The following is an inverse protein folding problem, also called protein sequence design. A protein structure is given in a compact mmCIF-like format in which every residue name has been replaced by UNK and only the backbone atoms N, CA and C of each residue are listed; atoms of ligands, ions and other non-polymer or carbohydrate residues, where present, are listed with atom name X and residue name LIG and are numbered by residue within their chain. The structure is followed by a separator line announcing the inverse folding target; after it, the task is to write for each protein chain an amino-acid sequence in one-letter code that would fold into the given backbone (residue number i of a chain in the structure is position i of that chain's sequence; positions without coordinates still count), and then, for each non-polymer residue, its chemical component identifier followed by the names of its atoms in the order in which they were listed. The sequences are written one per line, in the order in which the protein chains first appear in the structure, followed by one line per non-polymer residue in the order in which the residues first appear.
data_IF_550499031595
#
_entry.id   IF_550499031595
#
_cell.length_a   1.000
_cell.length_b   1.000
_cell.length_c   1.000
_cell.angle_alpha   90.00
_cell.angle_beta   90.00
_cell.angle_gamma   90.00
#
_symmetry.space_group_name_H-M   'P 1'
#
loop_
_entity.id
_entity.type
_entity.pdbx_description
1 polymer ?
#
# COMPACT_ATOMS: atom_id res chain seq x y z
N UNK A 1 11.45 -8.72 -12.16
CA UNK A 1 10.47 -9.90 -13.38
C UNK A 1 10.88 -11.14 -12.35
N UNK A 2 9.93 -11.46 -12.46
CA UNK A 2 9.85 -13.13 -11.94
C UNK A 2 10.32 -13.50 -13.55
N UNK A 3 11.72 -14.59 -12.54
CA UNK A 3 12.62 -15.63 -13.14
C UNK A 3 11.68 -16.80 -13.87
N UNK A 4 10.57 -16.76 -13.64
CA UNK A 4 9.91 -17.96 -14.21
C UNK A 4 8.95 -17.59 -15.50
N UNK A 5 8.83 -16.67 -15.60
CA UNK A 5 8.27 -16.00 -16.89
C UNK A 5 9.11 -16.05 -17.82
N UNK A 6 8.79 -16.59 -19.00
CA UNK A 6 9.91 -16.49 -20.06
C UNK A 6 8.87 -15.30 -21.02
N UNK A 7 10.07 -13.99 -20.66
CA UNK A 7 9.49 -12.85 -21.33
C UNK A 7 9.34 -13.05 -22.84
N UNK A 8 9.60 -14.09 -23.84
CA UNK A 8 9.14 -14.25 -24.77
C UNK A 8 7.53 -15.00 -25.23
N UNK A 9 6.87 -15.28 -23.85
CA UNK A 9 5.28 -15.16 -24.26
C UNK A 9 4.79 -14.16 -23.68
N UNK A 10 5.06 -13.25 -23.27
CA UNK A 10 4.68 -12.27 -23.18
C UNK A 10 2.90 -11.96 -24.43
N UNK A 11 2.22 -11.99 -23.97
CA UNK A 11 0.55 -11.89 -24.59
C UNK A 11 0.85 -10.71 -25.36
N UNK A 12 1.30 -9.43 -24.51
CA UNK A 12 0.88 -8.14 -24.76
C UNK A 12 2.15 -7.14 -24.67
N UNK A 13 3.06 -7.27 -26.21
CA UNK A 13 4.15 -6.59 -26.18
C UNK A 13 4.15 -5.24 -25.89
N UNK A 14 2.99 -4.36 -25.91
CA UNK A 14 3.21 -3.26 -25.06
C UNK A 14 2.83 -2.77 -23.61
N UNK A 15 2.99 -4.04 -23.11
CA UNK A 15 3.29 -3.94 -22.12
C UNK A 15 4.88 -3.41 -21.21
N UNK A 16 4.52 -2.42 -20.43
CA UNK A 16 5.97 -2.66 -19.73
C UNK A 16 6.13 -2.14 -18.07
N UNK A 17 6.93 -2.18 -17.48
CA UNK A 17 6.94 -1.59 -16.07
C UNK A 17 6.56 -0.19 -15.71
N UNK A 18 5.97 0.07 -16.54
CA UNK A 18 5.68 1.58 -16.11
C UNK A 18 4.42 1.66 -16.22
N UNK A 19 3.90 1.08 -16.69
CA UNK A 19 1.73 0.68 -17.74
C UNK A 19 1.85 -0.27 -16.73
N UNK A 20 2.38 -1.43 -16.36
CA UNK A 20 1.81 -2.86 -15.87
C UNK A 20 2.17 -2.89 -14.68
N UNK A 21 1.35 -2.03 -13.27
CA UNK A 21 1.68 -2.18 -12.03
C UNK A 21 0.43 -2.95 -11.30
N UNK A 22 0.50 -4.01 -11.20
CA UNK A 22 -0.19 -4.84 -10.21
C UNK A 22 0.09 -4.89 -8.57
N UNK A 23 -1.07 -4.73 -7.47
CA UNK A 23 -0.81 -5.10 -5.95
C UNK A 23 -1.52 -6.04 -6.28
N UNK A 24 -1.30 -7.14 -5.00
CA UNK A 24 -1.87 -7.86 -4.68
C UNK A 24 -1.74 -8.05 -3.02
N UNK A 25 -3.08 -7.21 -2.27
CA UNK A 25 -3.42 -7.38 -1.24
C UNK A 25 -4.70 -8.28 -0.68
N UNK A 26 -3.53 -9.43 0.13
CA UNK A 26 -4.07 -10.63 0.42
C UNK A 26 -3.54 -11.39 1.59
N UNK A 27 -3.84 -12.22 2.27
CA UNK A 27 -3.72 -13.10 3.07
C UNK A 27 -3.50 -14.10 2.32
N UNK A 28 -2.94 -14.44 1.93
CA UNK A 28 -2.71 -15.61 1.15
C UNK A 28 -2.56 -17.00 2.59
N UNK A 29 -3.12 -16.83 3.57
CA UNK A 29 -3.12 -17.73 4.55
C UNK A 29 -4.31 -17.28 5.41
N UNK A 30 -4.93 -16.20 5.33
CA UNK A 30 -6.45 -15.45 5.96
C UNK A 30 -5.71 -15.28 7.51
N UNK A 31 -6.53 -16.14 8.25
CA UNK A 31 -6.23 -16.48 9.74
C UNK A 31 -4.87 -16.95 10.50
N UNK A 32 -4.35 -17.84 9.27
CA UNK A 32 -3.28 -18.36 9.40
C UNK A 32 -1.82 -17.63 9.33
N UNK A 33 -2.34 -16.52 9.51
CA UNK A 33 -0.85 -15.49 10.08
C UNK A 33 -0.57 -15.59 11.11
N UNK A 34 -1.28 -16.44 11.98
CA UNK A 34 -0.79 -16.65 13.74
C UNK A 34 -0.54 -17.86 13.66
N UNK A 35 -0.37 -18.54 12.38
CA UNK A 35 0.32 -19.85 12.17
C UNK A 35 1.54 -19.75 11.67
N UNK A 36 1.88 -18.96 10.59
CA UNK A 36 3.08 -18.44 10.29
C UNK A 36 4.23 -18.10 11.00
N UNK A 37 5.21 -19.07 10.92
CA UNK A 37 6.60 -19.26 11.49
C UNK A 37 7.65 -18.20 10.53
N UNK A 38 8.62 -18.47 10.78
CA UNK A 38 10.14 -17.63 10.35
C UNK A 38 10.06 -18.75 9.11
N UNK A 39 10.20 -20.11 9.68
CA UNK A 39 10.61 -21.73 9.10
C UNK A 39 9.51 -22.31 8.30
N UNK A 40 10.30 -22.56 7.10
CA UNK A 40 9.14 -23.46 6.26
C UNK A 40 8.52 -24.56 6.99
N UNK A 41 7.29 -24.92 6.62
CA UNK A 41 6.33 -26.33 7.05
C UNK A 41 7.15 -27.53 6.49
N UNK A 42 7.09 -28.92 7.08
CA UNK A 42 7.14 -29.86 6.70
C UNK A 42 6.00 -30.86 5.91
N UNK A 43 5.20 -29.73 6.31
CA UNK A 43 3.93 -30.39 5.81
C UNK A 43 3.35 -29.51 4.42
N UNK A 44 2.56 -29.75 3.52
CA UNK A 44 2.24 -28.49 2.57
C UNK A 44 0.63 -28.84 3.04
N UNK A 45 0.27 -27.50 4.01
CA UNK A 45 -0.76 -27.82 4.73
C UNK A 45 -1.54 -26.24 4.40
N UNK A 46 -1.19 -25.58 3.74
CA UNK A 46 -1.28 -24.17 3.61
C UNK A 46 -1.90 -23.61 2.35
N UNK A 47 -2.17 -22.26 2.15
CA UNK A 47 -2.36 -21.80 0.35
C UNK A 47 -1.11 -21.68 -0.04
N UNK A 48 -1.02 -21.90 -1.39
CA UNK A 48 -0.15 -21.95 -2.14
C UNK A 48 -0.43 -20.79 -3.00
N UNK A 49 1.00 -19.22 -2.88
CA UNK A 49 0.84 -18.49 -3.77
C UNK A 49 1.70 -18.54 -5.35
N UNK A 50 1.18 -18.52 -6.17
CA UNK A 50 2.19 -19.24 -7.36
C UNK A 50 1.96 -18.13 -8.66
N UNK A 51 1.24 -16.84 -8.32
CA UNK A 51 0.94 -15.84 -9.24
C UNK A 51 2.30 -14.72 -9.21
N UNK A 52 3.47 -15.17 -8.54
CA UNK A 52 4.55 -13.70 -8.68
C UNK A 52 4.47 -13.09 -9.92
N UNK A 53 4.30 -13.84 -11.10
CA UNK A 53 3.92 -13.23 -12.45
C UNK A 53 3.46 -11.92 -12.94
N UNK A 54 2.40 -12.16 -12.32
CA UNK A 54 1.48 -10.66 -12.67
C UNK A 54 1.06 -9.62 -11.34
N UNK A 55 2.04 -9.90 -10.38
CA UNK A 55 2.28 -8.86 -9.82
C UNK A 55 3.55 -8.09 -9.26
N UNK A 56 3.53 -6.95 -9.10
CA UNK A 56 4.70 -6.36 -8.76
C UNK A 56 4.90 -5.86 -7.37
N UNK A 57 3.75 -6.22 -6.30
CA UNK A 57 3.46 -5.85 -4.92
C UNK A 57 2.73 -6.53 -4.40
N UNK A 58 3.47 -7.76 -3.46
CA UNK A 58 2.18 -8.56 -2.67
C UNK A 58 2.46 -7.57 -1.24
N UNK A 59 1.17 -6.80 -0.62
CA UNK A 59 0.75 -6.41 1.00
C UNK A 59 -0.04 -7.51 1.74
N UNK A 60 0.98 -8.47 2.45
CA UNK A 60 0.49 -9.13 3.20
C UNK A 60 -0.55 -8.71 4.37
N UNK A 61 -1.75 -9.04 4.60
CA UNK A 61 -3.38 -8.60 5.04
C UNK A 61 -2.50 -9.22 6.82
N UNK A 62 -2.65 -8.35 7.49
CA UNK A 62 -1.84 -8.95 8.56
C UNK A 62 -2.13 -8.37 10.15
N UNK A 63 -3.21 -7.03 9.82
CA UNK A 63 -3.67 -6.35 11.13
C UNK A 63 -2.23 -5.75 11.73
N UNK A 64 -1.16 -5.95 11.58
CA UNK A 64 -0.11 -5.53 11.95
C UNK A 64 1.28 -5.35 11.06
N UNK A 65 1.89 -4.00 11.11
CA UNK A 65 3.20 -3.81 10.23
C UNK A 65 4.31 -4.65 10.57
N UNK A 66 5.04 -4.79 10.31
CA UNK A 66 6.34 -5.99 10.38
C UNK A 66 6.04 -7.55 10.43
N UNK A 67 4.90 -7.68 10.10
CA UNK A 67 4.32 -9.41 9.82
C UNK A 67 4.51 -9.56 8.88
N UNK A 68 5.82 -9.91 8.25
CA UNK A 68 5.90 -10.22 6.63
C UNK A 68 7.13 -11.72 6.98
N UNK A 69 6.63 -12.97 6.54
CA UNK A 69 7.15 -14.13 6.66
C UNK A 69 8.94 -13.85 6.29
N UNK A 70 10.18 -14.24 6.70
CA UNK A 70 11.37 -14.24 6.39
C UNK A 70 11.34 -14.95 4.70
N UNK A 71 10.98 -16.05 4.69
CA UNK A 71 10.88 -17.26 3.99
C UNK A 71 9.81 -16.49 2.96
N UNK A 72 8.56 -15.58 3.13
CA UNK A 72 7.83 -15.35 1.82
C UNK A 72 8.51 -14.29 1.86
N UNK A 73 9.39 -13.27 2.02
CA UNK A 73 10.15 -12.44 0.96
C UNK A 73 10.95 -12.78 0.50
N UNK A 74 11.90 -14.12 0.98
CA UNK A 74 12.91 -14.47 -0.08
C UNK A 74 12.57 -15.04 -1.37
N UNK A 75 11.04 -15.18 -1.41
CA UNK A 75 10.63 -16.40 -2.65
C UNK A 75 10.01 -14.85 -3.63
N UNK A 76 9.28 -14.01 -2.98
CA UNK A 76 8.79 -12.73 -3.29
C UNK A 76 9.59 -11.77 -4.37
N UNK A 77 11.30 -12.05 -3.68
CA UNK A 77 12.36 -11.36 -4.14
C UNK A 77 12.73 -12.07 -5.06
N UNK A 78 13.18 -13.18 -4.65
CA UNK A 78 13.72 -14.12 -6.18
C UNK A 78 12.20 -14.04 -7.45
N UNK A 79 11.02 -13.66 -7.21
CA UNK A 79 10.57 -13.67 -8.52
C UNK A 79 10.49 -12.45 -8.57
N UNK A 80 11.05 -11.11 -8.47
CA UNK A 80 11.53 -9.58 -8.22
C UNK A 80 9.63 -8.76 -8.21
N UNK A 81 9.21 -9.49 -6.88
CA UNK A 81 7.90 -8.88 -6.58
C UNK A 81 8.78 -8.35 -4.86
N UNK A 82 8.22 -6.72 -4.92
CA UNK A 82 8.17 -6.35 -3.80
C UNK A 82 7.29 -6.68 -2.55
N UNK A 83 7.68 -6.86 -1.38
CA UNK A 83 6.95 -7.03 -0.13
C UNK A 83 6.78 -6.15 0.67
N UNK A 84 4.95 -5.96 1.24
CA UNK A 84 4.64 -5.21 2.49
C UNK A 84 3.68 -5.69 3.52
N UNK A 85 3.44 -5.17 4.36
CA UNK A 85 2.87 -5.49 5.43
C UNK A 85 2.00 -4.51 5.94
N UNK A 86 0.66 -4.85 6.19
CA UNK A 86 -0.70 -4.03 6.24
C UNK A 86 -1.05 -3.53 7.79
N UNK A 87 -0.90 -2.47 8.08
CA UNK A 87 -1.34 -2.11 8.98
C UNK A 87 -3.36 -1.99 8.81
N UNK A 88 -3.88 -2.62 9.67
CA UNK A 88 -5.46 -2.27 9.70
C UNK A 88 -6.12 -0.83 10.68
N UNK A 89 -7.01 -0.13 10.10
CA UNK A 89 -7.78 0.47 11.05
C UNK A 89 -9.30 0.31 10.63
N UNK A 90 -9.99 -0.04 11.78
CA UNK A 90 -11.52 -0.23 11.48
C UNK A 90 -12.43 0.81 11.21
N UNK A 91 -13.17 0.50 10.63
CA UNK A 91 -14.39 1.34 9.93
C UNK A 91 -14.82 2.25 10.94
N UNK A 92 -14.63 3.32 10.94
CA UNK A 92 -14.91 5.05 11.73
C UNK A 92 -14.43 4.73 13.01
N UNK A 93 -13.48 4.12 13.14
CA UNK A 93 -12.76 4.18 13.68
C UNK A 93 -12.28 6.06 14.49
N UNK A 94 -11.76 6.15 15.39
CA UNK A 94 -11.20 7.34 15.86
C UNK A 94 -9.68 7.12 15.67
N UNK A 95 -8.42 7.99 15.20
CA UNK A 95 -7.87 7.61 14.89
C UNK A 95 -6.47 9.34 15.71
N UNK A 96 -6.20 9.22 16.92
CA UNK A 96 -5.82 10.33 17.17
C UNK A 96 -4.30 9.98 18.22
N UNK A 97 -4.31 10.59 18.62
CA UNK A 97 -2.51 10.62 19.32
C UNK A 97 -3.32 9.53 20.83
N UNK A 98 -4.34 9.85 21.44
CA UNK A 98 -4.66 9.15 22.84
C UNK A 98 -5.02 8.05 21.97
N UNK A 99 -6.04 7.99 20.56
CA UNK A 99 -6.93 6.44 20.26
C UNK A 99 -5.76 4.95 20.45
N UNK A 100 -6.92 4.33 20.54
CA UNK A 100 -6.16 2.79 20.36
C UNK A 100 -5.17 2.21 18.80
N UNK A 101 -6.19 3.01 17.98
CA UNK A 101 -5.63 3.12 16.25
C UNK A 101 -4.71 4.00 16.36
N UNK A 102 -4.99 5.02 16.88
CA UNK A 102 -3.74 5.97 16.39
C UNK A 102 -2.23 6.81 16.86
N UNK A 103 -2.26 6.12 17.95
CA UNK A 103 -1.30 6.08 19.16
C UNK A 103 0.23 5.55 18.61
N UNK A 104 0.40 4.76 18.13
CA UNK A 104 1.79 3.82 17.65
C UNK A 104 1.91 4.90 16.28
N UNK A 105 1.17 5.10 15.73
CA UNK A 105 0.97 6.19 14.49
C UNK A 105 1.76 7.66 15.23
N UNK A 106 0.95 8.20 15.89
CA UNK A 106 1.20 9.22 16.36
C UNK A 106 3.11 9.12 17.42
N UNK A 107 3.27 8.24 17.83
CA UNK A 107 4.94 7.71 18.59
C UNK A 107 5.53 7.58 17.09
N UNK A 108 5.19 6.69 16.47
CA UNK A 108 6.11 7.05 14.95
C UNK A 108 6.48 8.44 14.65
N UNK A 109 5.70 9.64 14.71
CA UNK A 109 5.69 10.97 14.21
C UNK A 109 6.07 12.02 15.29
N UNK A 110 6.84 11.22 16.55
CA UNK A 110 7.53 12.51 17.31
C UNK A 110 8.62 12.80 16.45
N UNK A 111 8.42 14.19 17.22
CA UNK A 111 9.63 14.83 16.85
C UNK A 111 10.79 15.65 17.49
N UNK A 112 12.09 15.31 17.38
CA UNK A 112 12.84 15.94 18.47
C UNK A 112 12.75 17.48 18.39
N UNK A 113 14.18 17.93 19.10
CA UNK A 113 13.69 19.46 19.27
C UNK A 113 14.06 20.56 17.96
N UNK A 114 14.81 19.94 17.49
CA UNK A 114 15.02 20.49 15.92
C UNK A 114 13.65 20.28 15.02
N UNK A 115 12.67 19.46 15.62
CA UNK A 115 11.34 19.39 14.54
C UNK A 115 11.68 18.22 13.50
N UNK A 116 12.63 17.51 13.54
CA UNK A 116 13.05 16.24 12.65
C UNK A 116 12.12 14.96 12.85
N UNK A 117 11.79 13.82 12.44
CA UNK A 117 11.23 13.23 12.79
C UNK A 117 12.06 11.73 13.44
N UNK A 118 12.13 11.61 14.34
CA UNK A 118 12.84 10.53 15.50
C UNK A 118 13.27 9.55 14.61
N UNK A 119 12.10 8.67 14.28
CA UNK A 119 11.60 7.09 13.98
C UNK A 119 11.46 7.16 11.99
N UNK A 120 12.25 8.36 11.33
CA UNK A 120 11.68 7.57 10.08
C UNK A 120 12.99 6.64 9.47
N UNK A 121 14.48 7.49 10.39
CA UNK A 121 15.97 6.83 9.51
C UNK A 121 15.35 5.70 10.32
N UNK A 122 14.93 5.12 11.85
CA UNK A 122 15.19 3.76 12.28
C UNK A 122 14.30 2.99 11.68
N UNK A 123 12.86 3.16 11.39
CA UNK A 123 11.75 2.39 10.41
C UNK A 123 12.42 1.89 9.25
N UNK A 124 13.01 2.93 8.19
CA UNK A 124 13.73 2.08 7.11
C UNK A 124 15.08 1.57 7.26
N UNK A 125 15.89 1.67 8.40
CA UNK A 125 17.00 0.82 9.03
C UNK A 125 16.37 -0.75 9.16
N UNK A 126 14.92 -0.20 10.02
CA UNK A 126 14.14 -1.82 10.30
C UNK A 126 13.73 -2.46 9.42
N UNK A 127 13.15 -1.59 8.50
CA UNK A 127 12.62 -2.62 6.81
C UNK A 127 13.76 -2.94 6.20
N UNK A 128 14.98 -1.94 6.00
CA UNK A 128 16.34 -3.13 5.00
C UNK A 128 16.75 -3.93 5.30
N UNK A 129 16.78 -3.95 7.31
CA UNK A 129 17.11 -4.91 7.83
C UNK A 129 16.30 -6.58 7.87
N UNK A 130 15.46 -6.27 7.40
CA UNK A 130 14.49 -7.89 7.80
C UNK A 130 14.07 -8.04 6.09
N UNK A 131 14.16 -7.09 5.46
CA UNK A 131 14.10 -7.23 3.72
C UNK A 131 12.51 -6.56 3.19
N UNK A 132 11.94 -5.95 4.30
CA UNK A 132 10.67 -5.82 4.11
C UNK A 132 10.54 -4.25 3.29
N UNK A 133 10.26 -4.52 1.98
CA UNK A 133 10.12 -3.09 1.06
C UNK A 133 9.36 -2.01 1.62
N UNK A 134 7.84 -2.46 1.70
CA UNK A 134 7.24 -1.10 2.01
C UNK A 134 5.96 -1.90 3.52
N UNK A 135 5.16 -0.48 3.07
CA UNK A 135 4.13 -0.59 4.58
C UNK A 135 2.56 -0.08 3.51
N UNK A 136 1.61 -1.05 4.02
CA UNK A 136 0.46 -0.53 3.67
C UNK A 136 -0.49 -0.39 4.58
N UNK A 137 -1.19 0.57 4.60
CA UNK A 137 -2.32 1.27 5.42
C UNK A 137 -3.83 1.03 4.96
N UNK A 138 -4.74 0.19 5.47
CA UNK A 138 -6.23 0.27 5.37
C UNK A 138 -6.86 1.20 6.37
N UNK A 139 -6.90 2.83 6.43
CA UNK A 139 -7.12 3.35 7.19
C UNK A 139 -8.78 4.03 6.92
N UNK A 140 -9.23 2.97 7.40
CA UNK A 140 -10.72 3.39 7.16
C UNK A 140 -11.63 4.02 8.57
N UNK A 141 -10.44 4.67 9.19
CA UNK A 141 -11.03 5.90 10.36
C UNK A 141 -10.93 7.25 10.47
N UNK A 142 -11.76 7.94 11.57
CA UNK A 142 -11.35 9.85 11.17
C UNK A 142 -10.67 9.68 12.19
N UNK A 143 -9.28 10.50 10.96
CA UNK A 143 -8.27 11.17 11.89
C UNK A 143 -8.71 12.39 12.45
N UNK A 144 -7.65 12.40 13.46
CA UNK A 144 -7.52 14.20 13.57
C UNK A 144 -6.65 14.89 13.17
N UNK A 145 -6.99 16.26 12.81
CA UNK A 145 -6.21 16.99 11.73
C UNK A 145 -4.78 17.01 11.99
N UNK A 146 -4.33 16.81 13.23
CA UNK A 146 -2.66 17.16 13.85
C UNK A 146 -2.13 15.59 13.55
N UNK A 147 -2.31 14.44 13.77
CA UNK A 147 -1.96 13.07 13.54
C UNK A 147 -2.36 12.94 12.04
N UNK A 148 -3.27 13.43 10.79
CA UNK A 148 -3.38 13.70 9.79
C UNK A 148 -2.38 14.42 8.95
N UNK A 149 -1.94 15.32 9.12
CA UNK A 149 -1.08 16.23 8.93
C UNK A 149 0.39 15.47 9.41
N UNK A 150 0.73 15.33 10.09
CA UNK A 150 1.54 14.53 10.76
C UNK A 150 2.45 13.24 10.44
N UNK A 151 1.41 12.44 10.25
CA UNK A 151 1.68 11.06 9.46
C UNK A 151 1.85 11.42 7.54
N UNK A 152 1.52 12.00 7.01
CA UNK A 152 1.57 12.29 5.56
C UNK A 152 3.00 13.06 5.82
N UNK A 153 3.49 13.89 6.33
CA UNK A 153 4.62 14.23 6.41
C UNK A 153 5.67 13.18 7.10
N UNK A 154 5.26 12.51 7.72
CA UNK A 154 6.20 11.14 8.16
C UNK A 154 6.78 10.47 7.07
N UNK A 155 5.36 10.17 6.29
CA UNK A 155 5.72 8.93 5.25
C UNK A 155 6.95 9.75 3.75
N UNK A 156 6.52 10.83 3.56
CA UNK A 156 6.98 11.68 3.00
C UNK A 156 8.62 11.92 3.32
N UNK A 157 8.46 11.89 4.59
CA UNK A 157 10.55 12.08 5.01
C UNK A 157 10.82 10.63 5.04
N UNK A 158 9.97 9.30 4.82
CA UNK A 158 10.46 7.97 4.78
C UNK A 158 11.10 7.53 3.55
N UNK A 159 10.56 8.35 2.27
CA UNK A 159 10.32 8.26 1.30
C UNK A 159 12.24 8.94 0.81
N UNK A 160 12.25 10.31 1.51
CA UNK A 160 13.77 10.94 1.69
C UNK A 160 14.86 9.78 2.30
N UNK A 161 14.49 9.13 2.94
CA UNK A 161 15.58 8.90 3.94
C UNK A 161 15.48 7.47 3.47
N UNK A 162 14.71 6.34 2.56
CA UNK A 162 14.79 5.45 1.79
C UNK A 162 15.70 5.27 1.08
N UNK A 163 15.21 6.50 -0.11
CA UNK A 163 15.99 7.18 -0.89
C UNK A 163 17.92 7.49 -0.78
N UNK A 164 17.99 8.20 0.38
CA UNK A 164 19.55 8.19 0.84
C UNK A 164 20.48 6.62 1.05
N UNK A 165 19.16 6.04 1.82
CA UNK A 165 19.37 4.79 2.42
C UNK A 165 19.75 3.49 1.03
N UNK A 166 19.41 3.74 0.03
CA UNK A 166 18.96 2.86 -1.31
C UNK A 166 18.37 1.87 -0.81
N UNK A 167 17.22 2.36 -0.27
CA UNK A 167 16.12 1.12 -0.10
C UNK A 167 15.04 1.10 -0.93
N UNK A 168 14.28 0.74 -1.58
CA UNK A 168 13.37 -0.12 -2.25
C UNK A 168 11.62 0.02 -2.03
N UNK A 169 11.83 1.40 -0.43
CA UNK A 169 10.96 1.33 0.01
C UNK A 169 9.09 2.25 -0.77
N UNK A 170 8.39 1.66 -0.33
CA UNK A 170 7.19 1.72 -0.87
C UNK A 170 5.84 2.04 0.09
N UNK A 171 4.69 2.90 0.11
CA UNK A 171 3.47 3.12 0.89
C UNK A 171 2.85 2.77 0.22
N UNK A 172 1.40 1.81 0.14
CA UNK A 172 0.57 1.34 -0.09
C UNK A 172 -0.72 1.96 0.61
N UNK A 173 -2.05 2.89 0.31
CA UNK A 173 -2.52 3.43 0.67
C UNK A 173 -3.97 3.06 0.44
N UNK A 174 -5.04 2.80 1.01
CA UNK A 174 -6.45 2.93 0.76
C UNK A 174 -6.82 4.28 0.89
N UNK A 175 -7.51 4.61 0.02
CA UNK A 175 -7.63 6.04 -0.75
C UNK A 175 -8.91 6.72 -0.01
N UNK A 176 -9.26 6.02 1.42
CA UNK A 176 -10.09 6.92 1.65
C UNK A 176 -10.46 7.58 3.31
N UNK A 177 -9.16 8.88 3.62
CA UNK A 177 -9.29 9.76 4.48
C UNK A 177 -8.83 10.61 3.33
N UNK A 178 -9.61 11.53 3.38
CA UNK A 178 -9.41 13.36 2.81
C UNK A 178 -8.63 13.77 3.61
N UNK A 179 -7.95 15.04 2.91
CA UNK A 179 -6.53 16.03 3.49
C UNK A 179 -7.71 16.89 4.77
N UNK A 180 -8.41 16.83 5.32
CA UNK A 180 -8.63 16.65 6.77
C UNK A 180 -9.13 16.00 8.01
N UNK A 181 -9.08 14.76 7.25
CA UNK A 181 -8.48 13.32 8.25
C UNK A 181 -10.60 12.51 8.06
N UNK A 182 -11.60 13.31 7.61
CA UNK A 182 -12.50 12.46 7.85
C UNK A 182 -12.60 11.44 6.28
N UNK A 183 -13.31 10.64 6.29
CA UNK A 183 -13.78 9.76 5.09
C UNK A 183 -14.00 10.50 3.77
N UNK A 184 -13.16 10.33 3.11
CA UNK A 184 -13.80 10.95 1.60
C UNK A 184 -14.07 9.80 0.57
N UNK A 185 -15.28 10.40 -0.03
CA UNK A 185 -15.92 9.73 -0.79
C UNK A 185 -15.88 8.19 -0.87
N UNK A 186 -16.01 7.41 0.16
CA UNK A 186 -15.46 6.34 0.12
C UNK A 186 -14.10 5.72 -0.38
N UNK A 187 -13.12 6.80 -1.01
CA UNK A 187 -11.84 6.45 -1.84
C UNK A 187 -12.56 6.20 -2.99
N UNK A 188 -13.36 6.59 -3.81
CA UNK A 188 -13.58 6.07 -5.17
C UNK A 188 -12.65 6.29 -6.47
N UNK A 189 -11.72 8.16 -5.80
CA UNK A 189 -10.89 9.02 -6.67
C UNK A 189 -9.72 9.52 -6.19
N UNK A 190 -9.43 9.87 -6.50
CA UNK A 190 -7.65 10.97 -6.05
C UNK A 190 -8.71 12.58 -6.67
N UNK A 191 -8.46 12.93 -5.75
CA UNK A 191 -8.97 14.61 -6.05
C UNK A 191 -8.17 15.16 -5.52
N UNK A 192 -7.88 16.74 -6.26
CA UNK A 192 -7.10 17.59 -5.89
C UNK A 192 -8.00 18.20 -5.02
N UNK A 193 -7.88 18.85 -3.75
CA UNK A 193 -7.89 19.63 -2.62
C UNK A 193 -8.87 18.41 -1.58
N UNK A 194 -9.12 17.24 -1.93
CA UNK A 194 -10.00 16.27 -1.28
C UNK A 194 -8.84 14.80 -0.38
N UNK A 195 -8.17 14.40 -1.35
CA UNK A 195 -7.32 13.50 -0.68
C UNK A 195 -6.00 13.57 -1.37
N UNK A 196 -5.65 14.47 -2.05
CA UNK A 196 -4.29 14.20 -2.46
C UNK A 196 -3.28 14.36 -1.78
N UNK A 197 -3.14 15.33 -0.65
CA UNK A 197 -2.15 15.22 0.38
C UNK A 197 -1.48 13.77 0.37
N UNK A 198 -2.26 13.07 0.70
CA UNK A 198 -2.08 11.36 0.94
C UNK A 198 -1.26 10.51 -0.37
N UNK A 199 -1.71 11.21 -1.57
CA UNK A 199 -0.82 10.79 -2.59
C UNK A 199 0.54 11.60 -2.81
N UNK A 200 0.58 12.73 -2.97
CA UNK A 200 1.88 13.84 -2.97
C UNK A 200 1.77 14.97 -2.40
N UNK A 201 2.67 15.85 -1.36
CA UNK A 201 3.00 16.69 -0.55
C UNK A 201 4.28 17.08 -0.46
N UNK A 202 4.00 18.70 -0.92
CA UNK A 202 4.77 19.71 -1.00
C UNK A 202 6.12 19.41 -1.60
N UNK A 203 6.21 18.62 -2.70
CA UNK A 203 6.55 17.99 -3.82
C UNK A 203 7.30 16.67 -3.67
N UNK A 204 7.20 16.12 -2.25
CA UNK A 204 7.44 15.06 -2.12
C UNK A 204 6.37 13.60 -2.63
N UNK A 205 6.86 12.55 -3.34
CA UNK A 205 5.77 11.25 -3.10
C UNK A 205 5.33 11.22 -1.13
N UNK A 206 4.15 10.97 -0.72
CA UNK A 206 3.69 10.56 0.47
C UNK A 206 3.24 8.71 0.26
N UNK A 207 2.73 8.44 -1.05
CA UNK A 207 2.50 6.93 -1.00
C UNK A 207 2.34 7.01 -2.30
N UNK A 208 2.98 5.26 -2.61
CA UNK A 208 3.52 4.78 -4.36
C UNK A 208 2.26 4.34 -4.65
N UNK A 209 1.07 3.34 -4.37
CA UNK A 209 0.00 3.37 -4.12
C UNK A 209 -0.86 3.54 -3.56
N UNK A 210 -1.62 4.05 -4.67
CA UNK A 210 -3.07 5.26 -4.47
C UNK A 210 -4.03 4.09 -4.74
N UNK A 211 -4.35 3.21 -3.60
CA UNK A 211 -5.25 2.30 -3.87
C UNK A 211 -6.70 2.69 -3.91
N UNK A 212 -7.48 2.68 -4.95
CA UNK A 212 -9.02 3.13 -4.69
C UNK A 212 -10.06 2.36 -4.50
N UNK A 213 -10.93 2.30 -3.73
CA UNK A 213 -12.12 1.41 -3.59
C UNK A 213 -12.60 0.97 -4.91
N UNK A 214 -13.00 -0.76 -4.72
CA UNK A 214 -14.11 -0.80 -5.57
C UNK A 214 -15.10 -0.76 -6.39
N UNK A 215 -15.62 0.47 -6.35
CA UNK A 215 -16.70 1.29 -6.30
C UNK A 215 -16.29 2.51 -7.41
N UNK A 216 -15.37 2.45 -7.70
CA UNK A 216 -14.83 3.65 -8.78
C UNK A 216 -15.44 3.57 -9.94
N UNK A 217 -15.27 4.66 -10.78
CA UNK A 217 -15.95 4.81 -12.22
C UNK A 217 -15.27 5.00 -12.73
N UNK A 218 -15.58 4.89 -14.02
CA UNK A 218 -14.57 5.59 -15.64
C UNK A 218 -14.61 7.06 -15.47
N UNK A 219 -15.33 8.12 -15.29
CA UNK A 219 -14.90 9.18 -14.52
C UNK A 219 -14.08 10.13 -13.24
N UNK A 220 -14.41 8.76 -12.56
CA UNK A 220 -13.17 8.66 -11.35
C UNK A 220 -12.18 8.33 -11.50
N UNK A 221 -11.80 7.48 -12.52
CA UNK A 221 -10.46 7.04 -13.06
C UNK A 221 -9.69 8.35 -13.85
N UNK A 222 -10.34 8.99 -14.70
CA UNK A 222 -10.14 9.85 -15.25
C UNK A 222 -10.02 10.87 -14.57
N UNK A 223 -10.17 11.67 -13.99
CA UNK A 223 -10.19 12.43 -12.78
C UNK A 223 -8.98 12.64 -11.90
N UNK A 224 -9.29 11.03 -10.91
CA UNK A 224 -7.07 10.25 -10.69
C UNK A 224 -5.99 10.57 -11.61
N UNK A 225 -6.25 10.49 -12.49
CA UNK A 225 -5.08 10.27 -13.86
C UNK A 225 -4.92 12.42 -14.12
N UNK A 226 -6.44 12.55 -14.25
CA UNK A 226 -5.57 14.38 -14.16
C UNK A 226 -4.75 15.11 -13.09
N UNK A 227 -5.30 14.55 -11.56
CA UNK A 227 -4.80 14.77 -10.51
C UNK A 227 -3.76 14.25 -10.69
N UNK A 228 -3.34 13.02 -11.38
CA UNK A 228 -1.95 12.44 -11.02
C UNK A 228 -1.12 13.23 -11.66
N UNK A 229 -1.58 13.41 -12.98
CA UNK A 229 -0.55 14.29 -13.64
C UNK A 229 -0.30 15.82 -13.44
N UNK A 230 -1.28 16.26 -12.68
CA UNK A 230 -0.81 17.52 -12.44
C UNK A 230 -0.13 17.60 -11.44
N UNK A 231 -0.03 16.31 -10.21
CA UNK A 231 1.24 16.32 -9.34
C UNK A 231 2.57 15.85 -9.77
N UNK A 232 2.92 15.86 -11.01
CA UNK A 232 4.16 15.46 -11.54
C UNK A 232 4.19 13.75 -11.44
N UNK A 233 3.12 12.91 -11.05
CA UNK A 233 3.29 11.98 -10.88
C UNK A 233 2.66 10.57 -11.88
N UNK A 234 3.06 9.82 -11.61
CA UNK A 234 2.21 8.98 -12.82
C UNK A 234 1.04 8.59 -12.68
N UNK A 235 0.35 8.57 -13.81
CA UNK A 235 -1.46 7.83 -14.01
C UNK A 235 -1.69 6.49 -13.23
N UNK A 236 -0.07 5.42 -13.09
CA UNK A 236 -0.03 4.18 -12.63
C UNK A 236 0.18 4.22 -10.90
N UNK A 237 0.41 5.33 -10.45
CA UNK A 237 0.75 5.22 -8.82
C UNK A 237 -0.80 5.27 -8.47
N UNK A 238 -1.79 5.25 -9.44
CA UNK A 238 -3.45 5.32 -8.75
C UNK A 238 -3.63 3.87 -9.27
N UNK A 239 -4.02 2.99 -8.28
CA UNK A 239 -4.65 1.42 -8.47
C UNK A 239 -6.27 1.71 -8.02
N UNK A 240 -6.93 1.45 -9.37
CA UNK A 240 -8.16 0.41 -9.44
C UNK A 240 -8.41 -0.52 -8.47
N UNK A 241 -9.05 -0.58 -7.38
CA UNK A 241 -9.25 -1.25 -6.68
C UNK A 241 -10.46 -2.95 -7.53
N UNK A 242 -10.26 -3.43 -7.25
CA UNK A 242 -11.37 -5.23 -7.55
C UNK A 242 -11.12 -5.79 -6.23
N UNK A 243 -12.17 -6.14 -5.84
CA UNK A 243 -12.47 -7.21 -4.51
C UNK A 243 -12.88 -8.51 -5.00
N UNK A 244 -12.00 -9.16 -4.96
CA UNK A 244 -11.95 -10.67 -5.65
C UNK A 244 -13.02 -11.86 -4.09
N UNK A 245 -13.85 -11.32 -2.99
CA UNK A 245 -14.15 -11.50 -2.19
C UNK A 245 -15.87 -11.93 -1.96
N UNK A 246 -16.08 -10.49 -3.22
CA UNK A 246 -17.18 -10.57 -3.40
C UNK A 246 -18.28 -9.81 -3.76
N UNK A 247 -16.73 -8.06 -3.71
CA UNK A 247 -17.47 -7.00 -4.36
C UNK A 247 -17.41 -6.47 -5.52
N UNK A 248 -16.37 -7.21 -6.47
CA UNK A 248 -16.19 -7.25 -7.85
C UNK A 248 -15.33 -5.53 -8.18
N UNK A 249 -15.92 -4.72 -8.52
CA UNK A 249 -15.42 -3.14 -8.80
C UNK A 249 -16.75 -2.95 -9.28
N UNK A 250 -17.17 -1.39 -9.33
CA UNK A 250 -18.43 -0.70 -9.73
C UNK A 250 -19.30 -1.30 -9.48
N UNK A 251 -19.83 -0.91 -10.78
CA UNK A 251 -21.51 -1.71 -11.12
C UNK A 251 -21.44 -3.32 -11.78
N UNK A 252 -20.37 -3.69 -11.54
CA UNK A 252 -20.15 -5.30 -11.69
C UNK A 252 -20.17 -6.36 -10.71
N UNK A 253 -19.94 -5.74 -9.54
CA UNK A 253 -20.51 -6.55 -8.27
C UNK A 253 -19.48 -7.54 -7.92
N UNK A 254 -20.01 -8.84 -7.95
CA UNK A 254 -19.76 -9.89 -8.11
C UNK A 254 -19.15 -10.48 -8.76
N UNK A 255 -19.60 -10.26 -10.21
CA UNK A 255 -19.62 -10.62 -11.57
C UNK A 255 -18.50 -9.83 -12.13
N UNK A 256 -17.87 -9.01 -11.68
CA UNK A 256 -16.78 -8.26 -12.33
C UNK A 256 -15.63 -8.95 -13.06
N UNK A 257 -15.15 -10.12 -13.07
CA UNK A 257 -14.47 -11.13 -13.58
C UNK A 257 -14.47 -11.07 -14.93
N UNK A 258 -15.91 -10.93 -15.50
CA UNK A 258 -16.16 -10.81 -16.94
C UNK A 258 -15.97 -9.54 -17.28
N UNK A 259 -15.40 -8.25 -16.89
CA UNK A 259 -15.38 -7.08 -16.95
C UNK A 259 -14.17 -6.86 -17.20
N UNK A 260 -12.76 -7.58 -16.69
CA UNK A 260 -11.21 -7.47 -16.93
C UNK A 260 -10.80 -8.25 -18.08
#
# INVERSE_FOLDING_TARGET
KSRFINQNTQANKNLNEENNKNLCWCSPIGEMTKKWGPMPRYNFDGDNFNMWQYINIHANWSNTWFRVPGTFNDVAHKNGVRTGCLYFIDWAEQVSATSSAGKMLAELCAKDGSGNFKYARKLIQFLKYYGIDGLGLNPEGYWSTQLNEDFSSFLAECHKVAKEMNHPFHVEWYAFVSNTGGLNDNGCKLEIGANDKWFHKNGNPVTDVFFLNYNWSESGLQTSAEAAKSLGRSTYDVYAGFDQQGRGYGKYGNAGWTAL
#
